data_IF_693813064977
#
_entry.id   IF_693813064977
#
_cell.length_a   1.000
_cell.length_b   1.000
_cell.length_c   1.000
_cell.angle_alpha   90.00
_cell.angle_beta   90.00
_cell.angle_gamma   90.00
#
_symmetry.space_group_name_H-M   'P 1'
#
loop_
_entity.id
_entity.type
_entity.pdbx_description
1 polymer ?
#
# COMPACT_ATOMS: atom_id res chain seq x y z
N UNK A 1 -5.30 9.24 42.57
CA UNK A 1 -5.45 10.55 43.01
C UNK A 1 -4.12 10.50 43.34
N UNK A 2 -3.83 12.01 43.40
CA UNK A 2 -2.34 12.43 43.52
C UNK A 2 -2.66 13.71 44.38
N UNK A 3 -1.56 14.14 45.31
CA UNK A 3 -1.31 15.11 46.27
C UNK A 3 -0.83 16.35 45.21
N UNK A 4 -0.10 16.10 43.97
CA UNK A 4 0.73 17.17 43.35
C UNK A 4 2.31 17.65 43.58
N UNK A 5 2.34 16.45 44.14
CA UNK A 5 4.20 17.00 44.72
C UNK A 5 4.80 15.17 44.18
N UNK A 6 4.03 14.16 43.36
CA UNK A 6 4.53 12.96 43.56
C UNK A 6 5.48 12.84 41.89
N UNK A 7 6.27 12.40 42.05
CA UNK A 7 7.45 12.23 40.93
C UNK A 7 6.65 11.40 39.45
N UNK A 8 6.35 10.44 40.01
CA UNK A 8 5.85 9.31 38.94
C UNK A 8 4.26 9.45 39.31
N UNK A 9 3.09 8.74 38.02
CA UNK A 9 1.98 8.16 38.44
C UNK A 9 1.64 7.30 39.27
N UNK A 10 2.26 6.43 39.38
CA UNK A 10 2.67 5.34 39.92
C UNK A 10 3.06 5.70 41.53
N UNK A 11 3.28 6.56 41.89
CA UNK A 11 3.60 7.15 43.50
C UNK A 11 1.89 7.64 44.26
N UNK A 12 0.81 7.93 42.96
CA UNK A 12 -0.70 8.44 43.08
C UNK A 12 -1.35 7.08 43.78
N UNK A 13 -2.33 7.43 44.78
CA UNK A 13 -3.08 6.33 45.29
C UNK A 13 -3.96 5.95 44.21
N UNK A 14 -3.56 4.64 43.91
CA UNK A 14 -4.42 4.09 42.82
C UNK A 14 -5.89 2.92 42.58
N UNK A 15 -6.55 2.93 42.51
CA UNK A 15 -6.88 1.28 41.86
C UNK A 15 -6.15 0.29 41.63
N UNK A 16 -6.33 -1.09 41.80
CA UNK A 16 -5.49 -2.15 41.27
C UNK A 16 -5.79 -1.85 40.07
N UNK A 17 -4.19 -2.13 38.96
CA UNK A 17 -4.26 -2.19 37.78
C UNK A 17 -5.25 -3.08 37.23
N UNK A 18 -6.15 -2.88 36.06
CA UNK A 18 -6.94 -3.81 35.29
C UNK A 18 -8.81 -3.35 35.98
N UNK A 19 -8.77 -2.33 37.04
CA UNK A 19 -10.10 -2.59 37.72
C UNK A 19 -10.67 -0.65 37.67
N UNK A 20 -11.03 -1.14 35.97
CA UNK A 20 -11.70 0.69 35.63
C UNK A 20 -13.57 0.53 35.55
N UNK A 21 -13.79 1.67 36.04
CA UNK A 21 -15.18 1.54 35.49
C UNK A 21 -15.33 2.65 34.68
N UNK A 22 -14.66 3.38 34.32
CA UNK A 22 -13.71 3.82 32.78
C UNK A 22 -14.12 3.45 31.99
N UNK A 23 -14.87 4.50 30.26
CA UNK A 23 -13.99 4.34 29.48
C UNK A 23 -13.45 5.18 28.63
N UNK A 24 -13.41 5.08 27.65
CA UNK A 24 -11.97 6.25 27.30
C UNK A 24 -12.36 7.48 26.73
N UNK A 25 -14.08 7.75 27.04
CA UNK A 25 -14.17 9.57 27.25
C UNK A 25 -14.04 9.54 28.57
N UNK A 26 -13.46 9.02 29.70
CA UNK A 26 -12.75 9.56 31.00
C UNK A 26 -11.72 9.23 31.20
N UNK A 27 -10.63 9.35 30.14
CA UNK A 27 -8.91 9.12 29.69
C UNK A 27 -9.04 10.70 31.14
N UNK A 28 -8.10 9.98 31.37
CA UNK A 28 -7.31 11.46 32.32
C UNK A 28 -6.43 12.34 31.82
N UNK A 29 -6.30 13.12 31.03
CA UNK A 29 -5.20 14.35 29.90
C UNK A 29 -4.92 15.73 30.76
N UNK A 30 -3.47 15.20 31.49
CA UNK A 30 -2.10 16.23 31.76
C UNK A 30 -1.95 17.51 30.66
N UNK A 31 -2.33 18.57 31.10
CA UNK A 31 -1.45 19.89 30.17
C UNK A 31 -0.71 20.24 30.89
N UNK A 32 0.58 19.57 30.58
CA UNK A 32 1.94 20.80 31.28
C UNK A 32 1.89 22.44 30.09
N UNK A 33 2.52 22.87 31.44
CA UNK A 33 2.66 24.54 30.69
C UNK A 33 3.88 24.16 30.60
N UNK A 34 4.52 23.66 29.69
CA UNK A 34 5.87 23.98 29.19
C UNK A 34 6.23 25.72 29.19
N UNK A 35 6.92 26.48 29.80
CA UNK A 35 7.18 27.80 29.42
C UNK A 35 8.37 27.66 28.33
N UNK A 36 7.90 27.28 27.47
CA UNK A 36 9.28 27.73 26.12
C UNK A 36 8.11 28.10 25.72
N UNK A 37 8.20 29.28 25.29
CA UNK A 37 7.47 30.08 23.59
C UNK A 37 8.54 30.09 22.58
N UNK A 38 9.60 28.86 22.88
CA UNK A 38 10.46 28.66 21.98
C UNK A 38 10.62 26.96 21.06
N UNK A 39 9.53 26.36 21.02
CA UNK A 39 9.75 25.45 20.06
C UNK A 39 9.85 25.61 18.47
N UNK A 40 10.71 25.64 18.13
CA UNK A 40 10.69 25.69 16.27
C UNK A 40 9.46 25.19 15.65
N UNK A 41 9.63 25.33 15.18
CA UNK A 41 8.36 25.22 13.75
C UNK A 41 8.42 24.31 13.01
N UNK A 42 7.71 23.09 13.28
CA UNK A 42 8.20 21.87 12.57
C UNK A 42 8.11 21.90 11.49
N UNK A 43 8.65 21.18 10.56
CA UNK A 43 8.98 21.70 9.28
C UNK A 43 8.75 19.90 8.55
N UNK A 44 7.76 19.73 7.13
CA UNK A 44 7.92 18.40 6.53
C UNK A 44 8.13 19.13 4.84
N UNK A 45 8.03 18.11 4.39
CA UNK A 45 8.43 18.06 2.67
C UNK A 45 7.66 16.72 2.20
N UNK A 46 6.57 17.34 1.22
CA UNK A 46 5.22 17.05 0.99
C UNK A 46 5.41 16.28 -0.76
N UNK A 47 4.71 15.17 -1.44
CA UNK A 47 4.68 15.23 -2.80
C UNK A 47 6.15 15.77 -3.32
N UNK A 48 7.45 14.86 -2.87
CA UNK A 48 8.79 14.74 -3.29
C UNK A 48 9.26 13.62 -3.36
N UNK A 49 10.45 13.68 -4.57
CA UNK A 49 11.12 11.81 -4.62
C UNK A 49 11.26 11.31 -3.49
N UNK A 50 11.19 12.17 -1.86
CA UNK A 50 11.77 11.63 -0.91
C UNK A 50 11.84 12.56 -0.20
N UNK A 51 12.15 12.30 1.55
CA UNK A 51 12.54 12.70 2.87
C UNK A 51 13.13 14.03 2.58
N UNK A 52 14.16 14.45 1.80
CA UNK A 52 14.72 15.57 1.05
C UNK A 52 14.69 16.78 -0.22
N UNK A 53 13.39 16.20 -0.65
CA UNK A 53 12.81 17.31 -1.31
C UNK A 53 11.02 17.10 -1.48
N UNK A 54 10.57 17.90 -1.78
CA UNK A 54 9.41 18.30 -1.80
C UNK A 54 8.83 20.01 -1.25
N UNK A 55 7.13 19.74 -1.14
CA UNK A 55 6.76 21.42 -1.06
C UNK A 55 6.49 21.70 0.71
N UNK A 56 7.32 22.54 0.50
CA UNK A 56 7.33 22.66 2.39
C UNK A 56 6.33 23.21 2.96
N UNK A 57 6.04 23.01 4.03
CA UNK A 57 5.17 22.87 4.98
C UNK A 57 5.37 22.69 6.31
N UNK A 58 4.79 24.00 7.32
CA UNK A 58 5.53 24.55 8.50
C UNK A 58 4.17 24.30 9.88
N UNK A 59 4.42 23.28 10.49
CA UNK A 59 3.45 23.08 11.35
C UNK A 59 3.39 24.66 12.34
N UNK A 60 2.11 25.26 12.66
CA UNK A 60 2.13 26.46 13.33
C UNK A 60 0.48 26.62 13.77
N UNK A 61 0.50 26.59 15.51
CA UNK A 61 -0.58 26.43 15.90
C UNK A 61 -1.64 24.94 16.13
N UNK A 62 -0.58 23.98 15.71
CA UNK A 62 -1.08 22.71 16.28
C UNK A 62 -1.88 22.43 14.62
N UNK A 63 -1.73 23.57 13.62
CA UNK A 63 -2.44 22.88 12.02
C UNK A 63 -1.04 23.41 11.25
N UNK A 64 -0.87 22.48 10.43
CA UNK A 64 -0.26 22.36 8.96
C UNK A 64 0.01 23.56 8.08
N UNK A 65 0.56 23.96 6.93
CA UNK A 65 -0.54 25.02 5.65
C UNK A 65 1.45 25.35 5.50
N UNK A 66 1.12 25.70 4.13
CA UNK A 66 1.93 25.35 3.26
C UNK A 66 3.18 26.79 3.12
N UNK A 67 3.86 26.72 2.42
CA UNK A 67 5.04 28.53 1.85
C UNK A 67 4.78 29.10 0.84
N UNK A 68 4.73 30.40 0.59
CA UNK A 68 4.32 30.56 -0.67
C UNK A 68 5.76 30.88 -1.16
N UNK A 69 5.76 30.87 -2.69
CA UNK A 69 7.24 31.20 -3.21
C UNK A 69 7.53 32.66 -3.30
N UNK A 70 6.66 33.63 -3.46
CA UNK A 70 6.85 34.50 -3.38
C UNK A 70 8.36 35.32 -2.14
N UNK A 71 9.23 35.61 -3.20
CA UNK A 71 10.51 35.99 -2.44
C UNK A 71 11.22 34.71 -2.17
N UNK A 72 10.42 33.35 -2.57
CA UNK A 72 11.47 32.00 -1.81
C UNK A 72 12.53 31.63 -2.84
N UNK A 73 13.69 31.43 -2.49
CA UNK A 73 15.20 31.48 -2.80
C UNK A 73 15.83 30.56 -2.19
N UNK A 74 17.31 30.57 -2.97
CA UNK A 74 18.53 29.45 -1.98
C UNK A 74 18.82 29.55 -0.96
N UNK A 75 18.60 30.94 -0.42
CA UNK A 75 19.40 31.07 1.23
C UNK A 75 17.43 30.23 1.86
N UNK A 76 16.92 30.55 1.78
CA UNK A 76 15.18 29.84 2.14
C UNK A 76 15.66 28.84 2.64
N UNK A 77 15.98 27.95 1.17
CA UNK A 77 15.73 26.90 0.80
C UNK A 77 16.99 25.84 1.92
N UNK A 78 18.05 27.20 1.57
CA UNK A 78 19.52 26.16 3.01
C UNK A 78 18.67 26.23 4.53
N UNK A 79 18.22 26.98 4.45
CA UNK A 79 17.13 26.58 6.20
C UNK A 79 16.96 25.49 6.18
N UNK A 80 15.13 25.58 5.54
CA UNK A 80 15.29 24.06 5.21
C UNK A 80 15.88 23.11 5.22
N UNK A 81 16.43 22.92 4.54
CA UNK A 81 17.29 21.69 4.35
C UNK A 81 18.10 21.34 5.25
N UNK A 82 18.93 22.13 6.09
CA UNK A 82 19.98 22.04 7.39
C UNK A 82 18.78 21.56 8.32
N UNK A 83 17.66 22.26 8.72
CA UNK A 83 16.63 21.95 9.50
C UNK A 83 15.88 20.88 9.73
N UNK A 84 15.72 20.12 8.62
CA UNK A 84 15.62 18.88 8.13
C UNK A 84 17.08 17.93 8.21
N UNK A 85 18.02 18.26 8.32
CA UNK A 85 19.08 17.45 8.45
C UNK A 85 19.32 16.47 6.83
N UNK A 86 18.81 17.34 5.97
CA UNK A 86 19.22 17.12 4.69
C UNK A 86 20.01 17.49 4.10
N UNK A 87 21.39 18.10 3.94
CA UNK A 87 22.54 18.48 3.65
C UNK A 87 21.77 20.01 2.85
N UNK A 88 22.51 20.56 2.35
CA UNK A 88 23.11 21.67 1.37
C UNK A 88 21.43 21.61 1.07
N UNK A 89 21.36 22.77 0.43
CA UNK A 89 19.95 23.36 -0.72
C UNK A 89 20.60 23.49 -2.49
N UNK A 90 19.66 22.54 -2.99
CA UNK A 90 20.31 22.53 -4.39
C UNK A 90 19.40 22.77 -5.26
N UNK A 91 18.34 22.99 -5.06
CA UNK A 91 17.44 24.24 -6.01
C UNK A 91 15.81 24.45 -4.28
N UNK A 92 15.66 25.90 -5.28
CA UNK A 92 14.21 25.89 -4.41
C UNK A 92 13.24 26.29 -5.64
N UNK A 93 12.81 24.98 -5.87
CA UNK A 93 11.36 25.03 -6.82
C UNK A 93 10.06 25.82 -6.52
N UNK A 94 9.27 26.59 -7.29
CA UNK A 94 8.46 27.89 -7.57
C UNK A 94 7.13 27.28 -7.82
N UNK A 95 6.09 27.57 -7.79
CA UNK A 95 4.87 27.52 -8.99
C UNK A 95 4.58 26.72 -8.83
N UNK A 96 4.56 25.50 -7.12
CA UNK A 96 4.15 24.07 -6.50
C UNK A 96 4.57 23.09 -7.51
N UNK A 97 5.09 23.27 -7.93
CA UNK A 97 6.42 22.10 -8.39
C UNK A 97 6.17 20.63 -8.34
N UNK A 98 5.91 21.06 -6.81
CA UNK A 98 5.23 19.57 -5.97
C UNK A 98 4.21 19.28 -6.16
N UNK A 99 3.63 20.00 -6.51
CA UNK A 99 2.12 19.90 -6.68
C UNK A 99 1.13 20.95 -5.42
N UNK A 100 -0.25 21.19 -5.93
CA UNK A 100 -0.44 22.35 -5.12
C UNK A 100 -0.87 21.66 -3.52
N UNK A 101 -1.01 22.58 -2.50
CA UNK A 101 -0.98 22.20 -1.00
C UNK A 101 -2.64 22.25 -0.62
N UNK A 102 -2.69 22.21 0.28
CA UNK A 102 -4.31 22.77 0.82
C UNK A 102 -4.43 23.27 2.07
N UNK A 103 -5.51 24.20 2.46
CA UNK A 103 -5.69 25.17 3.75
C UNK A 103 -5.06 26.59 4.24
N UNK A 104 -4.01 26.26 4.90
CA UNK A 104 -3.79 27.48 5.58
C UNK A 104 -2.05 27.65 4.59
N UNK A 105 -1.75 28.84 4.11
CA UNK A 105 -0.50 29.09 4.00
C UNK A 105 0.09 30.03 5.10
N UNK A 106 0.92 29.29 5.63
CA UNK A 106 1.57 29.96 6.83
C UNK A 106 2.65 31.63 6.67
N UNK A 107 3.48 30.96 5.48
CA UNK A 107 4.14 31.95 5.47
C UNK A 107 4.27 32.40 4.33
N UNK A 108 4.78 33.87 4.16
CA UNK A 108 4.92 34.67 2.50
C UNK A 108 5.89 35.42 2.96
N UNK A 109 6.96 35.89 1.59
CA UNK A 109 7.85 36.58 1.15
C UNK A 109 8.89 36.17 2.77
N UNK A 110 9.04 35.36 2.43
CA UNK A 110 10.06 34.41 3.81
C UNK A 110 11.52 35.20 2.83
N UNK A 111 12.38 35.78 3.73
CA UNK A 111 13.56 36.37 3.68
C UNK A 111 14.92 35.77 4.66
N UNK A 112 15.28 34.37 4.81
CA UNK A 112 16.64 34.30 4.87
C UNK A 112 17.83 34.58 3.94
N UNK A 113 19.09 34.51 5.29
CA UNK A 113 20.24 34.92 4.91
C UNK A 113 20.93 33.44 4.57
N UNK A 114 19.98 32.43 4.92
CA UNK A 114 20.66 30.82 4.41
C UNK A 114 21.52 30.55 5.82
N UNK A 115 21.27 31.45 7.11
CA UNK A 115 22.30 30.89 8.26
C UNK A 115 21.37 30.50 9.47
N UNK A 116 20.23 30.90 9.27
CA UNK A 116 19.38 30.68 10.38
C UNK A 116 19.10 29.18 11.11
N UNK A 117 18.58 29.11 12.29
CA UNK A 117 19.07 27.77 12.71
C UNK A 117 17.28 26.85 12.05
N UNK A 118 16.12 27.71 11.68
CA UNK A 118 15.27 27.15 11.86
C UNK A 118 14.12 28.62 10.67
N UNK A 119 13.30 27.46 9.78
CA UNK A 119 13.09 28.92 9.24
C UNK A 119 11.83 29.56 9.85
N UNK A 120 11.26 29.34 11.03
CA UNK A 120 10.91 30.44 11.72
C UNK A 120 11.66 31.46 12.35
N UNK A 121 12.89 31.70 12.16
CA UNK A 121 13.87 32.38 12.58
C UNK A 121 14.17 33.39 11.23
N UNK A 122 13.94 33.50 10.11
CA UNK A 122 13.58 34.06 8.73
C UNK A 122 12.63 35.21 8.72
N UNK A 123 13.34 36.46 8.12
CA UNK A 123 11.99 37.52 8.37
C UNK A 123 10.92 36.92 7.41
N UNK A 124 10.17 37.08 7.57
CA UNK A 124 8.69 36.59 6.79
C UNK A 124 7.21 37.72 6.72
N UNK A 125 6.17 37.72 6.27
CA UNK A 125 4.88 38.27 6.77
C UNK A 125 4.59 37.88 8.02
N UNK A 126 3.47 38.64 8.35
CA UNK A 126 2.95 37.83 9.93
C UNK A 126 2.40 36.85 9.58
N UNK A 127 2.16 35.98 10.31
CA UNK A 127 1.95 34.52 9.75
C UNK A 127 0.65 34.31 9.73
N UNK A 128 -0.09 33.75 8.91
CA UNK A 128 -1.29 33.31 7.99
C UNK A 128 -1.53 34.90 7.13
N UNK A 129 -1.02 35.83 6.61
CA UNK A 129 -0.69 36.61 6.33
C UNK A 129 0.19 36.83 4.87
N UNK A 130 -1.13 36.08 3.97
CA UNK A 130 -0.65 36.09 2.21
C UNK A 130 -1.60 36.68 1.23
N UNK A 131 -0.78 36.90 0.10
CA UNK A 131 -1.53 37.24 -1.01
C UNK A 131 -2.01 36.05 -1.95
N UNK A 132 -1.24 34.73 -1.79
CA UNK A 132 -1.20 33.92 -2.59
C UNK A 132 -2.34 32.78 -2.40
N UNK A 133 -2.13 31.92 -3.80
CA UNK A 133 -2.49 31.11 -4.23
C UNK A 133 -2.49 29.61 -3.61
N UNK A 134 -2.16 28.41 -3.84
CA UNK A 134 -1.34 27.17 -3.66
C UNK A 134 -0.96 26.98 -5.44
N UNK A 135 -0.98 27.48 -6.17
CA UNK A 135 -0.06 27.43 -7.18
C UNK A 135 1.28 28.05 -6.72
N UNK A 136 1.39 28.99 -5.75
CA UNK A 136 2.26 29.72 -5.36
C UNK A 136 3.52 29.11 -4.37
N UNK A 137 2.93 28.15 -4.62
CA UNK A 137 3.18 27.02 -2.98
C UNK A 137 4.75 26.57 -3.57
N UNK A 138 5.74 26.89 -2.18
CA UNK A 138 7.36 26.93 -2.19
C UNK A 138 7.45 25.20 -1.91
N UNK A 139 8.77 25.18 -2.88
CA UNK A 139 9.25 23.35 -3.15
C UNK A 139 10.99 24.00 -2.47
N UNK A 140 11.47 22.43 -2.17
CA UNK A 140 12.95 22.55 -1.98
C UNK A 140 13.66 21.14 -2.52
N UNK A 141 14.92 21.40 -3.05
CA UNK A 141 15.44 20.27 -3.07
C UNK A 141 16.70 20.13 -2.64
N UNK A 142 17.39 19.34 -1.61
CA UNK A 142 18.19 19.57 -0.94
C UNK A 142 18.97 18.25 -1.42
N UNK A 143 20.48 18.33 -1.05
CA UNK A 143 21.69 17.31 -1.50
C UNK A 143 21.49 16.11 -1.09
N UNK A 144 20.47 15.99 0.33
CA UNK A 144 20.18 14.58 1.12
C UNK A 144 21.66 14.44 1.92
N UNK A 145 21.26 13.62 2.80
CA UNK A 145 22.69 13.69 4.07
C UNK A 145 23.65 13.40 3.52
N UNK A 146 24.52 13.93 3.31
CA UNK A 146 25.52 13.68 2.45
C UNK A 146 26.66 12.68 3.68
N UNK A 147 26.27 12.00 4.54
CA UNK A 147 26.93 11.17 4.87
C UNK A 147 26.58 9.99 3.83
N UNK A 148 27.74 9.54 2.65
CA UNK A 148 27.37 8.45 1.83
C UNK A 148 26.62 7.68 2.11
N UNK A 149 25.37 7.41 1.94
CA UNK A 149 24.44 6.49 1.86
C UNK A 149 24.87 5.39 0.53
N UNK A 150 25.77 5.25 0.56
CA UNK A 150 26.45 4.29 -1.15
C UNK A 150 25.57 3.19 -0.99
N UNK A 151 24.05 2.90 -0.15
CA UNK A 151 22.98 2.37 -0.54
C UNK A 151 22.06 2.41 -1.97
N UNK A 152 22.98 2.04 -2.96
CA UNK A 152 21.83 1.91 -4.35
C UNK A 152 20.52 2.34 -4.43
N UNK A 153 20.21 1.52 -3.09
CA UNK A 153 18.44 1.26 -2.23
C UNK A 153 17.81 2.41 -3.12
N UNK A 154 17.92 3.48 -3.21
CA UNK A 154 17.43 4.51 -3.93
C UNK A 154 17.06 4.56 -5.60
N UNK A 155 17.99 4.39 -5.97
CA UNK A 155 17.75 4.35 -7.21
C UNK A 155 16.96 2.97 -8.20
N UNK A 156 16.12 2.25 -7.36
CA UNK A 156 15.64 1.00 -7.88
C UNK A 156 14.51 0.67 -7.20
N UNK A 157 12.76 0.53 -7.72
CA UNK A 157 12.18 0.14 -7.05
C UNK A 157 11.05 -0.42 -8.09
N UNK A 158 10.19 -1.54 -7.00
CA UNK A 158 9.44 -2.38 -7.96
C UNK A 158 8.33 -1.98 -7.13
N UNK A 159 7.11 -1.92 -8.60
CA UNK A 159 5.85 -0.95 -8.04
C UNK A 159 4.84 -1.63 -9.25
N UNK A 160 3.87 -1.97 -8.64
CA UNK A 160 2.56 -2.73 -9.31
C UNK A 160 2.50 -4.70 -8.66
N UNK A 161 2.96 -4.81 -7.82
CA UNK A 161 3.17 -6.07 -7.08
C UNK A 161 2.53 -5.82 -5.62
N UNK A 162 2.03 -7.22 -5.53
CA UNK A 162 1.34 -7.00 -3.97
C UNK A 162 1.89 -6.86 -2.81
N UNK A 163 3.22 -6.61 -2.98
CA UNK A 163 4.03 -6.54 -1.72
C UNK A 163 5.16 -5.35 -2.38
N UNK A 164 5.90 -4.93 -1.35
CA UNK A 164 7.64 -4.45 -1.88
C UNK A 164 8.40 -5.45 -2.13
N UNK A 165 8.29 -6.40 -2.46
CA UNK A 165 9.30 -7.06 -2.37
C UNK A 165 8.96 -7.96 -3.96
N UNK A 166 7.86 -7.46 -4.69
CA UNK A 166 7.65 -7.84 -6.37
C UNK A 166 7.03 -6.99 -7.24
N UNK A 167 7.18 -6.81 -8.33
CA UNK A 167 6.56 -5.62 -9.11
C UNK A 167 7.25 -5.49 -10.23
N UNK A 168 7.11 -4.52 -11.42
CA UNK A 168 7.84 -4.12 -12.62
C UNK A 168 8.70 -3.40 -11.63
N UNK A 169 10.30 -3.86 -12.26
CA UNK A 169 11.21 -2.97 -11.90
C UNK A 169 11.13 -1.73 -12.89
N UNK A 170 11.57 -0.29 -11.81
CA UNK A 170 11.45 0.82 -12.37
C UNK A 170 13.15 1.61 -11.48
N UNK A 171 14.08 2.13 -12.70
CA UNK A 171 15.16 2.92 -12.00
C UNK A 171 15.28 4.49 -11.93
N UNK A 172 15.13 5.09 -11.37
CA UNK A 172 15.46 6.54 -11.11
C UNK A 172 17.20 7.18 -11.66
N UNK A 173 16.66 7.46 -13.25
CA UNK A 173 17.83 8.24 -14.06
C UNK A 173 17.30 9.81 -14.57
N UNK A 174 18.44 10.49 -14.58
CA UNK A 174 18.58 12.33 -14.77
C UNK A 174 16.60 12.76 -14.55
N UNK A 175 16.50 12.82 -13.32
CA UNK A 175 15.63 13.07 -12.51
C UNK A 175 14.04 12.47 -12.66
N UNK A 176 14.03 11.79 -13.13
CA UNK A 176 12.75 11.05 -13.56
C UNK A 176 12.84 8.96 -12.88
N UNK A 177 11.89 8.53 -13.26
CA UNK A 177 11.59 7.38 -12.74
C UNK A 177 11.47 6.61 -14.39
N UNK A 178 11.78 5.13 -14.50
CA UNK A 178 11.83 5.13 -15.83
C UNK A 178 11.45 3.40 -15.69
N UNK A 179 11.28 2.51 -16.62
CA UNK A 179 10.99 1.23 -16.41
C UNK A 179 12.55 0.28 -17.12
N UNK A 180 12.25 -0.78 -17.52
CA UNK A 180 13.66 -1.81 -18.03
C UNK A 180 13.16 -2.59 -18.40
N UNK A 181 13.95 -2.84 -20.07
CA UNK A 181 12.97 -3.71 -21.34
C UNK A 181 13.39 -5.21 -20.78
N UNK A 182 12.94 -6.22 -21.45
CA UNK A 182 12.63 -7.97 -21.05
C UNK A 182 13.71 -8.51 -21.69
N UNK A 183 14.08 -7.59 -22.96
CA UNK A 183 15.36 -8.12 -23.87
C UNK A 183 16.44 -8.67 -23.21
N UNK A 184 16.87 -9.59 -23.02
CA UNK A 184 17.88 -10.16 -22.49
C UNK A 184 17.53 -10.35 -20.85
N UNK A 185 16.34 -9.97 -20.06
CA UNK A 185 16.40 -9.87 -19.07
C UNK A 185 16.33 -11.56 -18.38
N UNK A 186 17.23 -11.98 -17.41
CA UNK A 186 17.01 -13.11 -16.72
C UNK A 186 17.16 -12.60 -15.11
N UNK A 187 17.50 -14.24 -14.01
CA UNK A 187 17.29 -14.40 -12.64
C UNK A 187 18.60 -13.86 -12.19
N UNK A 188 20.12 -13.54 -12.90
CA UNK A 188 20.99 -13.13 -12.47
C UNK A 188 20.46 -11.31 -12.22
N UNK A 189 20.01 -10.59 -13.11
CA UNK A 189 19.11 -9.49 -13.23
C UNK A 189 18.48 -9.71 -12.24
N UNK A 190 17.53 -9.69 -11.80
CA UNK A 190 16.73 -9.90 -10.85
C UNK A 190 16.86 -10.35 -9.34
N UNK A 191 18.07 -10.99 -9.54
CA UNK A 191 18.58 -11.29 -8.38
C UNK A 191 19.19 -10.10 -7.91
N UNK A 192 20.21 -9.23 -8.40
CA UNK A 192 20.61 -7.91 -7.81
C UNK A 192 19.40 -7.02 -7.30
N UNK A 193 18.70 -7.16 -8.30
CA UNK A 193 17.20 -6.31 -7.77
C UNK A 193 17.09 -6.53 -6.39
N UNK A 194 16.81 -8.08 -6.43
CA UNK A 194 16.21 -8.27 -5.04
C UNK A 194 17.39 -8.31 -3.81
N UNK A 195 18.65 -8.10 -3.88
CA UNK A 195 19.40 -8.04 -3.10
C UNK A 195 19.66 -6.52 -2.59
N UNK A 196 19.79 -5.83 -3.52
CA UNK A 196 19.61 -4.17 -3.66
C UNK A 196 18.78 -3.97 -2.96
N UNK A 197 17.27 -4.33 -3.08
CA UNK A 197 15.83 -4.01 -2.33
C UNK A 197 16.46 -4.44 -0.93
N UNK A 198 17.03 -5.45 -0.38
CA UNK A 198 17.05 -6.38 1.04
C UNK A 198 15.80 -7.25 1.15
N UNK A 199 15.12 -7.53 -0.29
CA UNK A 199 14.26 -8.29 -0.57
C UNK A 199 14.66 -9.91 -0.19
N UNK A 200 15.52 -10.76 0.19
CA UNK A 200 15.83 -11.72 0.42
C UNK A 200 16.72 -12.01 -1.18
N UNK A 201 16.29 -13.35 -1.85
CA UNK A 201 16.93 -14.16 -2.53
C UNK A 201 15.57 -13.67 -3.93
N UNK A 202 15.88 -14.06 -5.13
CA UNK A 202 15.07 -13.54 -6.03
C UNK A 202 14.53 -15.25 -6.34
N UNK A 203 13.12 -15.24 -7.07
CA UNK A 203 12.34 -15.91 -7.18
C UNK A 203 12.11 -16.07 -8.37
N UNK A 204 11.93 -14.59 -9.36
CA UNK A 204 11.70 -14.88 -10.80
C UNK A 204 11.48 -13.88 -11.55
N UNK A 205 12.17 -13.48 -12.72
CA UNK A 205 12.46 -12.35 -13.57
C UNK A 205 11.24 -12.52 -14.74
N UNK A 206 9.88 -11.67 -14.65
CA UNK A 206 9.30 -11.67 -15.14
C UNK A 206 9.57 -10.80 -16.47
N UNK A 207 8.94 -10.96 -17.48
CA UNK A 207 9.11 -10.42 -18.85
C UNK A 207 7.30 -9.69 -18.62
N UNK A 208 7.56 -9.50 -19.65
CA UNK A 208 6.40 -8.85 -20.83
C UNK A 208 5.51 -8.02 -20.51
N UNK A 209 5.89 -7.10 -19.41
CA UNK A 209 4.88 -6.42 -18.68
C UNK A 209 4.03 -7.36 -17.65
N UNK A 210 4.87 -8.07 -17.04
CA UNK A 210 3.56 -9.12 -16.18
C UNK A 210 2.97 -8.16 -14.90
N UNK A 211 3.61 -6.88 -14.35
CA UNK A 211 2.94 -6.22 -13.71
C UNK A 211 2.29 -5.08 -13.90
N UNK A 212 1.92 -5.24 -15.26
CA UNK A 212 1.29 -4.19 -16.13
C UNK A 212 2.44 -3.08 -16.84
N UNK A 213 2.42 -2.32 -17.85
CA UNK A 213 3.00 -1.56 -18.63
C UNK A 213 3.42 -0.01 -17.59
N UNK A 214 4.69 0.16 -17.51
CA UNK A 214 4.70 1.91 -17.52
C UNK A 214 4.55 2.82 -18.28
N UNK A 215 4.60 3.83 -18.20
CA UNK A 215 4.14 5.03 -18.41
C UNK A 215 5.21 6.38 -19.02
N UNK A 216 6.28 6.51 -18.31
CA UNK A 216 7.75 6.81 -18.02
C UNK A 216 8.70 6.58 -19.01
N UNK A 217 9.55 6.95 -18.98
CA UNK A 217 10.84 6.85 -20.37
C UNK A 217 11.46 5.19 -19.87
N UNK A 218 11.32 4.29 -21.06
CA UNK A 218 12.43 2.91 -20.70
C UNK A 218 14.05 3.30 -20.87
N UNK A 219 14.43 3.11 -19.60
CA UNK A 219 15.86 3.76 -19.62
C UNK A 219 16.97 3.15 -20.25
N UNK A 220 16.89 1.56 -19.61
CA UNK A 220 17.65 0.42 -19.83
C UNK A 220 16.57 -0.67 -20.71
N UNK A 221 17.98 -1.42 -21.93
CA UNK A 221 18.17 -2.40 -22.24
C UNK A 221 18.95 -3.36 -22.19
N UNK A 222 18.50 -4.93 -22.60
CA UNK A 222 20.16 -5.46 -22.75
C UNK A 222 21.00 -5.84 -21.13
N UNK A 223 20.06 -5.47 -20.49
CA UNK A 223 21.01 -5.35 -18.79
C UNK A 223 21.34 -7.06 -18.88
N UNK A 224 22.74 -7.27 -18.02
CA UNK A 224 23.51 -8.30 -17.82
C UNK A 224 24.20 -8.11 -16.80
N UNK A 225 23.94 -8.59 -15.38
CA UNK A 225 24.33 -8.56 -14.16
C UNK A 225 24.73 -9.95 -14.28
N UNK A 226 26.21 -10.01 -13.45
CA UNK A 226 26.23 -11.55 -12.67
C UNK A 226 25.48 -12.24 -11.80
N UNK A 227 24.91 -11.42 -11.38
CA UNK A 227 24.19 -11.83 -10.16
C UNK A 227 24.84 -11.56 -8.88
N UNK A 228 26.06 -11.11 -8.70
CA UNK A 228 26.84 -11.26 -7.61
C UNK A 228 26.96 -9.66 -6.90
N UNK A 229 26.83 -8.28 -7.86
CA UNK A 229 26.59 -7.30 -7.83
C UNK A 229 25.70 -6.47 -6.44
N UNK A 230 26.05 -6.00 -5.88
CA UNK A 230 25.46 -5.15 -4.72
C UNK A 230 24.58 -3.99 -5.25
N UNK A 231 24.63 -3.23 -6.62
CA UNK A 231 23.35 -2.81 -6.62
C UNK A 231 23.35 -3.00 -8.16
N UNK A 232 22.64 -2.35 -8.92
CA UNK A 232 22.09 -2.73 -10.16
C UNK A 232 22.91 -1.69 -11.19
N UNK A 233 23.42 -1.12 -10.56
CA UNK A 233 24.73 -0.18 -11.43
C UNK A 233 25.41 -0.51 -12.10
N UNK A 234 25.87 -1.51 -11.23
CA UNK A 234 27.12 -2.55 -11.40
C UNK A 234 27.27 -3.41 -12.12
N UNK A 235 25.76 -3.78 -12.84
CA UNK A 235 26.14 -4.51 -13.96
C UNK A 235 26.45 -4.10 -15.28
N UNK A 236 26.78 -4.62 -16.55
CA UNK A 236 26.49 -4.57 -17.70
C UNK A 236 25.76 -3.72 -17.99
N UNK A 237 25.82 -2.48 -18.27
CA UNK A 237 24.14 -1.90 -19.03
C UNK A 237 24.50 -1.14 -20.18
N UNK A 238 23.51 -1.13 -21.48
CA UNK A 238 23.55 -0.29 -22.44
C UNK A 238 23.39 1.10 -21.83
N UNK A 239 23.74 1.94 -23.13
CA UNK A 239 23.62 3.70 -22.92
C UNK A 239 22.02 3.83 -22.12
N UNK A 240 21.96 5.16 -21.49
CA UNK A 240 20.36 4.72 -20.97
C UNK A 240 19.76 5.67 -21.82
N UNK A 241 18.44 5.06 -22.20
CA UNK A 241 17.68 5.84 -23.00
C UNK A 241 17.89 5.60 -24.33
N UNK A 242 18.64 3.78 -24.81
CA UNK A 242 19.08 3.53 -25.66
C UNK A 242 18.65 2.25 -25.83
N UNK A 243 16.84 1.73 -26.23
CA UNK A 243 16.51 1.00 -26.65
C UNK A 243 15.51 0.64 -27.34
N UNK A 244 15.00 -0.55 -28.02
CA UNK A 244 13.86 -0.69 -28.97
C UNK A 244 12.88 -1.04 -28.74
N UNK A 245 12.44 -1.16 -27.20
CA UNK A 245 11.39 -2.14 -26.94
C UNK A 245 10.47 -0.92 -26.81
N UNK A 246 9.36 -1.57 -26.43
CA UNK A 246 8.13 -0.46 -25.68
C UNK A 246 7.50 -1.18 -24.75
N UNK A 247 6.66 -0.44 -23.90
CA UNK A 247 6.37 -0.82 -22.97
C UNK A 247 5.75 -2.27 -22.25
N UNK A 248 5.25 -2.50 -23.35
CA UNK A 248 4.94 -4.19 -23.43
C UNK A 248 5.97 -5.15 -22.92
N UNK A 249 7.28 -4.89 -23.00
CA UNK A 249 8.27 -5.55 -22.75
C UNK A 249 9.17 -4.99 -21.61
N UNK A 250 8.39 -4.50 -20.56
CA UNK A 250 8.69 -4.31 -19.58
C UNK A 250 9.29 -5.10 -18.54
N UNK A 251 9.96 -5.30 -17.67
CA UNK A 251 10.80 -6.33 -16.91
C UNK A 251 10.51 -6.36 -15.39
N UNK A 252 10.69 -7.37 -15.08
CA UNK A 252 9.93 -7.23 -13.15
C UNK A 252 10.77 -8.42 -12.38
N UNK A 253 10.74 -8.10 -11.36
CA UNK A 253 11.38 -9.17 -10.38
C UNK A 253 10.23 -9.61 -9.14
N UNK A 254 10.34 -10.79 -8.46
CA UNK A 254 9.81 -11.04 -7.46
C UNK A 254 11.31 -11.75 -6.59
N UNK A 255 10.60 -11.25 -5.37
CA UNK A 255 11.77 -12.01 -4.45
C UNK A 255 11.33 -12.33 -3.21
N UNK A 256 11.77 -13.15 -2.48
CA UNK A 256 11.38 -14.10 -1.61
C UNK A 256 10.88 -13.01 -0.17
N UNK A 257 11.37 -11.87 -0.16
CA UNK A 257 11.18 -10.87 1.05
C UNK A 257 11.21 -11.47 1.79
N UNK A 258 12.47 -10.59 2.72
CA UNK A 258 13.04 -10.87 3.93
C UNK A 258 12.09 -11.71 5.19
N UNK A 259 11.13 -11.43 4.88
CA UNK A 259 9.97 -11.88 6.32
C UNK A 259 9.26 -13.78 5.64
N UNK A 260 9.72 -13.91 4.70
CA UNK A 260 9.08 -15.46 4.54
C UNK A 260 10.05 -16.13 4.43
N UNK A 261 10.24 -16.60 5.84
CA UNK A 261 10.95 -17.25 5.90
C UNK A 261 10.09 -18.74 5.91
N UNK A 262 10.42 -19.57 4.81
CA UNK A 262 9.92 -21.31 5.28
C UNK A 262 8.46 -21.95 5.03
N UNK A 263 8.49 -23.15 3.77
CA UNK A 263 7.63 -23.80 3.31
C UNK A 263 6.07 -23.46 4.13
N UNK A 264 5.25 -23.49 3.18
CA UNK A 264 3.79 -22.95 3.95
C UNK A 264 2.82 -22.05 3.20
N UNK A 265 3.84 -21.32 2.15
CA UNK A 265 2.72 -20.37 1.38
C UNK A 265 2.16 -20.77 0.68
N UNK A 266 0.35 -20.83 -0.28
CA UNK A 266 -0.13 -21.04 -0.79
C UNK A 266 -1.38 -19.85 -1.56
N UNK A 267 -1.29 -19.73 -2.82
CA UNK A 267 -2.15 -18.66 -2.82
C UNK A 267 -3.27 -19.46 -3.55
N UNK A 268 -4.25 -18.58 -4.57
CA UNK A 268 -5.70 -19.03 -5.53
C UNK A 268 -5.52 -18.04 -6.59
N UNK A 269 -5.19 -18.38 -7.78
CA UNK A 269 -4.91 -17.44 -8.92
C UNK A 269 -5.82 -17.69 -9.99
N UNK A 270 -6.52 -16.92 -10.88
CA UNK A 270 -7.17 -16.71 -12.07
C UNK A 270 -8.93 -17.38 -11.32
N UNK A 271 -8.86 -17.00 -10.39
CA UNK A 271 -10.51 -17.36 -9.77
C UNK A 271 -11.18 -15.48 -9.55
N UNK A 272 -12.71 -16.01 -9.83
CA UNK A 272 -14.09 -15.03 -8.79
C UNK A 272 -13.60 -14.09 -8.00
N UNK A 273 -12.60 -14.44 -7.50
CA UNK A 273 -12.43 -14.03 -5.63
C UNK A 273 -11.68 -14.68 -5.28
N UNK A 274 -11.16 -14.58 -3.86
CA UNK A 274 -9.96 -14.54 -3.08
C UNK A 274 -10.15 -16.19 -2.87
N UNK A 275 -11.12 -16.26 -2.13
CA UNK A 275 -11.65 -18.13 -2.00
C UNK A 275 -12.10 -18.69 -3.41
N UNK A 276 -11.34 -18.55 -4.47
CA UNK A 276 -11.90 -19.92 -5.52
C UNK A 276 -10.30 -19.24 -6.36
N UNK A 277 -10.10 -20.05 -7.42
CA UNK A 277 -8.70 -20.23 -8.22
C UNK A 277 -8.25 -21.86 -8.43
N UNK A 278 -7.05 -21.16 -9.11
CA UNK A 278 -5.94 -22.53 -9.19
C UNK A 278 -5.44 -22.35 -7.93
N UNK A 279 -4.76 -23.58 -7.49
CA UNK A 279 -3.68 -23.91 -6.33
C UNK A 279 -2.12 -23.60 -6.55
N UNK A 280 -1.94 -22.89 -6.13
CA UNK A 280 -0.32 -22.49 -6.47
C UNK A 280 0.50 -22.43 -5.13
N UNK A 281 1.50 -23.16 -4.94
CA UNK A 281 1.77 -23.66 -3.86
C UNK A 281 3.74 -22.67 -3.86
N UNK A 282 4.48 -22.25 -2.86
CA UNK A 282 5.76 -22.03 -3.15
C UNK A 282 6.28 -22.66 -2.51
N UNK A 283 7.23 -23.21 -3.07
CA UNK A 283 8.83 -24.41 -3.12
C UNK A 283 9.84 -23.86 -3.86
N UNK A 284 10.85 -24.39 -3.04
CA UNK A 284 12.27 -23.61 -3.79
C UNK A 284 12.28 -22.17 -3.97
N UNK A 285 11.22 -21.06 -3.51
CA UNK A 285 11.54 -20.00 -3.89
C UNK A 285 10.88 -19.52 -5.25
N UNK A 286 10.05 -20.61 -5.73
CA UNK A 286 9.52 -20.42 -7.48
C UNK A 286 7.82 -20.98 -7.08
N UNK A 287 7.08 -20.04 -7.27
CA UNK A 287 5.27 -20.71 -7.46
C UNK A 287 5.45 -21.66 -8.52
N UNK A 288 4.25 -22.61 -8.18
CA UNK A 288 3.84 -23.63 -9.02
C UNK A 288 2.67 -24.23 -8.58
N UNK A 289 2.33 -24.60 -9.78
CA UNK A 289 1.01 -25.50 -9.30
C UNK A 289 0.68 -26.89 -8.78
N UNK A 290 -0.18 -27.50 -8.70
CA UNK A 290 -0.73 -29.07 -7.61
C UNK A 290 -1.62 -29.74 -9.10
N UNK A 291 -1.05 -30.72 -9.13
CA UNK A 291 -1.79 -31.95 -10.23
C UNK A 291 -2.76 -32.02 -9.30
N UNK A 292 -3.92 -32.66 -10.40
CA UNK A 292 -5.27 -32.92 -10.28
C UNK A 292 -5.67 -34.01 -9.85
N UNK A 293 -4.10 -35.03 -10.02
CA UNK A 293 -4.53 -36.54 -9.74
C UNK A 293 -4.28 -36.86 -8.29
N UNK A 294 -5.60 -37.40 -7.85
CA UNK A 294 -6.06 -38.00 -6.60
C UNK A 294 -6.38 -36.69 -5.85
N UNK A 295 -6.40 -35.38 -6.43
CA UNK A 295 -6.72 -34.58 -5.81
C UNK A 295 -8.91 -34.23 -5.64
N UNK A 296 -9.08 -34.18 -4.00
CA UNK A 296 -10.48 -34.28 -3.89
C UNK A 296 -10.90 -33.31 -3.07
N UNK A 297 -12.23 -33.40 -2.52
CA UNK A 297 -12.39 -32.10 -1.86
C UNK A 297 -12.19 -32.51 -0.15
N UNK A 298 -11.39 -33.07 0.34
CA UNK A 298 -10.82 -33.23 1.22
C UNK A 298 -9.43 -32.23 1.40
N UNK A 299 -9.04 -32.46 -0.26
CA UNK A 299 -7.47 -31.85 0.11
C UNK A 299 -8.07 -30.34 -0.22
N UNK A 300 -9.00 -30.14 -1.15
CA UNK A 300 -9.59 -28.81 -1.11
C UNK A 300 -10.01 -27.96 0.36
N UNK A 301 -10.75 -28.86 0.63
CA UNK A 301 -10.84 -28.29 2.54
C UNK A 301 -9.72 -28.27 3.51
N UNK A 302 -8.92 -28.60 3.29
CA UNK A 302 -7.24 -28.62 3.81
C UNK A 302 -7.21 -26.82 3.42
N UNK A 303 -6.90 -26.54 1.96
CA UNK A 303 -6.82 -25.27 0.94
C UNK A 303 -7.65 -24.20 1.55
N UNK A 304 -8.70 -24.30 1.72
CA UNK A 304 -10.30 -23.29 1.89
C UNK A 304 -9.64 -23.15 3.66
N UNK A 305 -9.64 -23.70 4.73
CA UNK A 305 -9.30 -23.88 5.82
C UNK A 305 -7.41 -23.08 6.27
N UNK A 306 -6.99 -23.44 5.69
CA UNK A 306 -5.29 -22.46 5.53
C UNK A 306 -5.87 -21.32 5.26
N UNK A 307 -6.54 -20.87 4.09
CA UNK A 307 -6.67 -19.43 3.50
C UNK A 307 -7.74 -18.71 4.64
N UNK A 308 -8.46 -19.62 5.56
CA UNK A 308 -9.58 -18.89 6.07
C UNK A 308 -10.62 -18.27 5.13
N UNK A 309 -11.14 -19.37 4.27
CA UNK A 309 -12.32 -18.94 3.07
C UNK A 309 -13.46 -19.72 2.97
N UNK A 310 -13.60 -20.40 4.70
CA UNK A 310 -14.63 -21.31 5.43
C UNK A 310 -14.40 -22.94 4.80
N UNK A 311 -15.68 -23.55 4.60
CA UNK A 311 -15.61 -24.72 3.90
C UNK A 311 -15.41 -25.38 1.97
N UNK A 312 -14.91 -26.50 1.90
CA UNK A 312 -14.66 -26.19 0.35
C UNK A 312 -16.08 -26.53 -0.06
N UNK A 313 -16.43 -25.92 -1.25
CA UNK A 313 -17.62 -26.68 -2.23
C UNK A 313 -17.25 -27.17 -3.34
N UNK A 314 -15.95 -26.96 -3.80
CA UNK A 314 -15.70 -27.68 -4.80
C UNK A 314 -14.26 -27.85 -4.62
N UNK A 315 -13.86 -29.08 -5.36
CA UNK A 315 -12.28 -29.27 -5.67
C UNK A 315 -12.34 -29.50 -7.25
N UNK A 316 -11.37 -28.57 -8.10
CA UNK A 316 -11.79 -28.30 -9.63
C UNK A 316 -10.07 -28.88 -10.18
N UNK A 317 -10.73 -29.47 -11.15
CA UNK A 317 -9.69 -30.15 -12.07
C UNK A 317 -9.35 -30.05 -13.06
N UNK A 318 -8.89 -30.45 -14.51
CA UNK A 318 -8.36 -29.85 -15.84
C UNK A 318 -8.63 -28.68 -16.08
N UNK A 319 -7.66 -27.55 -15.14
CA UNK A 319 -7.37 -26.53 -15.30
C UNK A 319 -8.50 -25.36 -15.54
N UNK A 320 -9.15 -25.81 -14.60
CA UNK A 320 -10.51 -24.81 -14.51
C UNK A 320 -10.68 -23.48 -14.60
N UNK A 321 -9.13 -23.15 -13.70
CA UNK A 321 -9.43 -21.40 -13.96
C UNK A 321 -8.01 -21.22 -14.81
N UNK A 322 -7.65 -21.68 -15.63
CA UNK A 322 -6.84 -21.98 -16.48
C UNK A 322 -5.55 -22.67 -16.24
N UNK A 323 -4.72 -22.27 -17.45
CA UNK A 323 -3.16 -23.42 -17.45
C UNK A 323 -2.16 -21.89 -16.30
N UNK A 324 -1.58 -22.61 -15.39
CA UNK A 324 -0.03 -22.30 -14.99
C UNK A 324 1.00 -22.55 -16.17
N UNK A 325 1.95 -21.37 -16.13
CA UNK A 325 3.11 -21.56 -16.62
C UNK A 325 4.53 -21.68 -16.01
N UNK A 326 4.35 -22.08 -14.89
CA UNK A 326 5.74 -22.55 -14.16
C UNK A 326 6.07 -24.01 -13.61
N UNK A 327 6.65 -24.46 -12.95
CA UNK A 327 6.55 -25.75 -12.28
C UNK A 327 5.26 -26.47 -11.37
N UNK A 328 4.90 -27.62 -11.92
CA UNK A 328 4.30 -28.54 -11.10
C UNK A 328 4.69 -29.15 -9.79
N UNK A 329 4.38 -28.62 -8.66
CA UNK A 329 5.20 -28.70 -7.54
C UNK A 329 5.21 -30.07 -6.55
N UNK A 330 3.06 -30.32 -6.76
CA UNK A 330 2.82 -31.49 -5.84
C UNK A 330 1.81 -32.38 -6.86
N UNK A 331 1.68 -33.81 -6.45
CA UNK A 331 1.15 -34.28 -7.29
C UNK A 331 0.73 -35.60 -5.99
N UNK A 332 -0.18 -36.41 -6.06
CA UNK A 332 -0.91 -37.21 -5.84
C UNK A 332 -1.37 -36.76 -4.48
N UNK A 333 -1.79 -35.47 -4.42
CA UNK A 333 -2.21 -34.96 -2.66
C UNK A 333 -3.24 -35.74 -2.33
N UNK A 334 -3.13 -36.46 -1.10
CA UNK A 334 -3.61 -36.74 0.13
C UNK A 334 -3.76 -36.49 1.70
N UNK A 335 -5.07 -36.00 1.40
CA UNK A 335 -5.35 -35.36 3.20
C UNK A 335 -6.07 -36.27 3.39
N UNK A 336 -5.98 -35.88 5.43
CA UNK A 336 -6.67 -37.10 5.83
C UNK A 336 -8.12 -35.92 6.64
N UNK A 337 -7.96 -34.72 5.67
CA UNK A 337 -9.13 -33.34 6.46
C UNK A 337 -8.32 -32.84 7.66
N UNK A 338 -7.62 -33.34 8.49
CA UNK A 338 -7.23 -32.30 9.22
C UNK A 338 -6.39 -31.60 9.63
N UNK A 339 -5.24 -31.96 8.72
CA UNK A 339 -3.94 -30.78 8.11
C UNK A 339 -4.25 -29.42 8.45
N UNK A 340 -3.32 -28.71 9.07
CA UNK A 340 -3.24 -27.30 9.32
C UNK A 340 -2.96 -26.79 7.87
N UNK A 341 -2.06 -27.39 7.44
CA UNK A 341 -2.10 -26.75 6.00
C UNK A 341 -1.65 -27.85 4.93
N UNK A 342 -1.77 -27.43 3.60
CA UNK A 342 -1.67 -28.62 2.62
C UNK A 342 -0.13 -29.35 2.34
N UNK A 343 0.80 -28.45 3.17
CA UNK A 343 2.34 -29.13 3.03
C UNK A 343 2.19 -30.41 4.23
N UNK A 344 1.54 -30.31 5.21
CA UNK A 344 1.29 -31.64 6.23
C UNK A 344 0.39 -32.77 5.36
N UNK A 345 -0.01 -32.98 4.16
CA UNK A 345 -0.64 -33.56 3.52
C UNK A 345 0.16 -34.33 2.90
N UNK A 346 -0.03 -35.94 3.39
CA UNK A 346 0.48 -37.14 2.11
C UNK A 346 0.95 -36.48 0.60
N UNK A 347 1.99 -36.49 0.09
CA UNK A 347 2.02 -36.41 -1.59
C UNK A 347 2.99 -36.78 -2.25
N UNK A 348 3.10 -36.84 -3.65
CA UNK A 348 5.25 -37.15 -4.28
C UNK A 348 6.09 -36.44 -3.59
N UNK A 349 7.15 -36.25 -4.05
CA UNK A 349 8.01 -35.75 -3.74
C UNK A 349 7.99 -34.25 -4.16
N UNK A 350 8.30 -33.52 -4.17
CA UNK A 350 8.47 -32.08 -4.64
C UNK A 350 9.12 -31.99 -6.25
N UNK A 351 8.23 -31.69 -6.65
CA UNK A 351 8.93 -31.86 -8.40
C UNK A 351 8.40 -32.92 -9.33
N UNK A 352 8.07 -34.14 -8.51
CA UNK A 352 8.08 -35.98 -8.91
C UNK A 352 6.20 -35.83 -9.28
N UNK A 353 6.29 -35.52 -10.88
CA UNK A 353 5.02 -35.57 -11.30
C UNK A 353 4.92 -36.28 -12.58
N UNK A 354 4.00 -37.00 -12.97
CA UNK A 354 3.33 -37.26 -14.64
C UNK A 354 2.78 -36.43 -15.38
N UNK A 355 2.16 -34.81 -14.54
CA UNK A 355 0.89 -34.12 -14.90
C UNK A 355 1.71 -32.88 -15.58
N UNK A 356 0.58 -32.66 -16.73
CA UNK A 356 1.03 -31.51 -17.57
C UNK A 356 -0.05 -30.20 -17.19
N UNK A 357 -0.07 -28.78 -17.31
CA UNK A 357 -0.72 -27.91 -16.98
C UNK A 357 -2.02 -28.08 -17.55
N UNK A 358 -2.48 -29.23 -18.11
CA UNK A 358 -4.13 -29.03 -18.14
C UNK A 358 -4.91 -29.89 -17.15
N UNK A 359 -4.02 -30.15 -16.35
CA UNK A 359 -3.86 -31.12 -14.92
C UNK A 359 -3.95 -29.89 -13.33
N UNK A 360 -3.57 -29.00 -13.82
CA UNK A 360 -3.68 -28.54 -12.74
C UNK A 360 -4.94 -27.73 -11.94
N UNK A 361 -5.07 -28.34 -10.47
CA UNK A 361 -5.80 -28.52 -9.49
C UNK A 361 -6.34 -26.64 -9.14
N UNK A 362 -8.00 -26.95 -9.09
CA UNK A 362 -7.92 -25.64 -8.41
C UNK A 362 -9.30 -25.99 -6.79
N UNK A 363 -9.52 -24.87 -6.50
CA UNK A 363 -10.34 -24.53 -5.81
C UNK A 363 -12.06 -23.58 -5.54
N UNK A 364 -12.87 -24.05 -4.88
CA UNK A 364 -13.81 -23.46 -5.05
C UNK A 364 -14.78 -22.90 -3.38
N UNK A 365 -14.26 -22.48 -2.48
CA UNK A 365 -14.21 -22.79 -1.19
C UNK A 365 -15.79 -21.64 -1.10
N UNK A 366 -16.59 -21.93 0.46
CA UNK A 366 -17.80 -21.10 0.44
C UNK A 366 -17.25 -19.88 0.50
N UNK A 367 -16.43 -19.17 0.81
CA UNK A 367 -16.04 -17.90 1.44
C UNK A 367 -16.47 -18.06 2.58
N UNK A 368 -15.98 -16.83 3.51
CA UNK A 368 -17.30 -16.17 5.12
C UNK A 368 -18.39 -16.14 3.88
N UNK A 369 -19.34 -16.87 3.97
CA UNK A 369 -20.32 -16.95 2.78
C UNK A 369 -21.44 -15.87 3.47
N UNK A 370 -22.19 -14.98 2.52
CA UNK A 370 -23.43 -14.03 2.79
C UNK A 370 -22.98 -12.39 3.18
N UNK A 371 -21.75 -12.17 3.77
CA UNK A 371 -21.63 -11.05 3.95
C UNK A 371 -20.16 -10.10 3.23
N UNK A 372 -19.26 -10.58 2.46
CA UNK A 372 -18.16 -10.34 2.05
C UNK A 372 -18.20 -9.62 0.94
N UNK A 373 -19.66 -9.67 0.32
CA UNK A 373 -19.65 -9.23 -1.14
C UNK A 373 -20.10 -7.43 -1.21
N UNK A 374 -19.49 -6.58 -1.91
CA UNK A 374 -19.41 -5.45 -1.64
C UNK A 374 -19.05 -4.77 -3.05
N UNK A 375 -20.44 -4.18 -3.70
CA UNK A 375 -19.91 -3.61 -5.53
C UNK A 375 -20.22 -1.65 -4.95
N UNK A 376 -19.86 -1.33 -5.94
CA UNK A 376 -20.26 0.48 -5.91
C UNK A 376 -20.98 0.90 -7.21
N UNK A 377 -21.89 0.92 -7.32
CA UNK A 377 -23.42 1.25 -8.18
C UNK A 377 -23.24 2.64 -8.09
N UNK A 378 -24.00 3.23 -9.68
CA UNK A 378 -24.15 4.51 -10.12
C UNK A 378 -22.81 5.27 -10.11
N UNK A 379 -21.76 4.46 -11.28
CA UNK A 379 -20.85 5.67 -11.54
C UNK A 379 -20.27 4.70 -12.38
N UNK A 380 -19.88 5.37 -13.81
CA UNK A 380 -19.11 4.89 -14.76
C UNK A 380 -17.33 3.83 -14.95
N UNK A 381 -16.74 3.99 -13.54
CA UNK A 381 -15.92 3.21 -13.18
C UNK A 381 -16.07 2.08 -11.90
N UNK A 382 -16.05 0.73 -11.65
CA UNK A 382 -15.58 0.05 -10.45
C UNK A 382 -15.63 0.62 -8.92
N UNK A 383 -14.58 1.24 -9.24
CA UNK A 383 -13.70 1.92 -8.01
C UNK A 383 -14.51 3.14 -7.80
N UNK A 384 -15.10 4.05 -8.05
CA UNK A 384 -16.07 4.63 -7.27
C UNK A 384 -17.91 4.11 -7.84
N UNK A 385 -18.49 4.83 -6.32
CA UNK A 385 -20.22 4.77 -5.92
C UNK A 385 -20.86 4.20 -5.30
N UNK A 386 -22.09 4.32 -5.34
CA UNK A 386 -22.29 3.92 -4.01
C UNK A 386 -22.24 2.52 -3.64
N UNK A 387 -22.35 2.51 -2.28
CA UNK A 387 -21.99 1.08 -1.33
C UNK A 387 -22.90 -0.05 -1.22
N UNK A 388 -22.83 -0.54 -2.07
CA UNK A 388 -24.03 -1.86 -1.58
C UNK A 388 -23.45 -3.13 -0.99
N UNK A 389 -24.04 -3.96 0.00
CA UNK A 389 -23.05 -5.17 0.03
C UNK A 389 -24.40 -5.81 0.39
N UNK A 390 -23.87 -7.33 -0.19
CA UNK A 390 -24.72 -8.66 -0.68
C UNK A 390 -24.89 -9.37 1.28
N UNK A 391 -26.03 -9.12 1.67
CA UNK A 391 -26.80 -10.05 2.85
C UNK A 391 -27.60 -10.82 2.68
N UNK A 392 -27.82 -11.79 3.60
CA UNK A 392 -29.04 -12.56 3.43
C UNK A 392 -29.71 -12.94 1.94
N UNK A 393 -29.10 -13.12 0.76
CA UNK A 393 -29.10 -13.28 -0.30
C UNK A 393 -30.15 -12.21 -1.23
N UNK A 394 -29.71 -10.75 -0.83
CA UNK A 394 -30.00 -9.69 -1.31
C UNK A 394 -29.35 -8.31 -0.80
N UNK A 395 -29.03 -7.50 -2.26
CA UNK A 395 -28.35 -6.42 -1.83
C UNK A 395 -29.28 -5.67 -1.30
N UNK A 396 -28.33 -4.69 -0.19
CA UNK A 396 -28.73 -3.51 0.11
C UNK A 396 -27.87 -2.44 0.71
N UNK A 397 -28.12 -0.93 0.61
CA UNK A 397 -27.24 -0.33 0.72
C UNK A 397 -27.08 -0.20 1.91
N UNK A 398 -25.70 0.64 2.34
CA UNK A 398 -24.89 1.00 3.92
C UNK A 398 -25.42 2.25 4.12
N UNK A 399 -25.40 2.87 5.26
CA UNK A 399 -26.33 4.46 5.64
C UNK A 399 -24.48 4.70 6.08
N UNK A 400 -24.68 6.52 5.61
CA UNK A 400 -23.47 7.49 5.92
C UNK A 400 -23.56 7.74 7.54
N UNK A 401 -24.10 7.36 8.13
CA UNK A 401 -23.91 7.64 9.78
C UNK A 401 -22.76 7.29 10.13
N UNK A 402 -21.94 7.74 10.68
CA UNK A 402 -20.75 7.61 11.08
C UNK A 402 -19.83 6.78 9.88
N UNK A 403 -20.41 7.24 9.20
CA UNK A 403 -19.37 6.66 7.62
C UNK A 403 -18.17 7.76 7.21
N UNK A 404 -17.05 7.13 7.51
CA UNK A 404 -15.79 7.58 7.09
C UNK A 404 -14.93 6.93 6.02
N UNK A 405 -13.67 7.89 6.19
CA UNK A 405 -12.65 7.44 5.02
C UNK A 405 -11.55 6.30 5.80
N UNK A 406 -11.99 5.29 6.55
CA UNK A 406 -11.49 4.29 7.00
C UNK A 406 -12.33 3.32 6.56
N UNK A 407 -13.62 3.49 6.76
CA UNK A 407 -14.58 2.72 6.30
C UNK A 407 -14.81 2.46 4.63
N UNK A 408 -14.61 3.45 4.09
CA UNK A 408 -14.00 3.42 2.75
C UNK A 408 -12.80 3.43 2.29
N UNK A 409 -11.54 3.09 3.19
CA UNK A 409 -10.39 1.89 3.02
C UNK A 409 -10.95 0.94 2.94
N UNK A 410 -11.67 0.19 3.85
CA UNK A 410 -11.67 -1.01 4.10
C UNK A 410 -12.71 -1.56 2.49
N UNK A 411 -13.37 -0.62 2.23
CA UNK A 411 -14.38 -1.08 0.60
C UNK A 411 -13.30 -0.67 -0.65
N UNK A 412 -12.31 -0.17 -0.36
CA UNK A 412 -11.60 0.44 -1.67
C UNK A 412 -10.60 -0.37 -1.95
N UNK A 413 -10.19 -1.34 -0.47
CA UNK A 413 -8.94 -2.41 -0.43
C UNK A 413 -9.62 -4.02 -0.77
N UNK A 414 -10.65 -3.88 -0.19
CA UNK A 414 -11.95 -5.32 -0.78
C UNK A 414 -12.35 -5.19 -2.05
N UNK A 415 -12.19 -4.24 -2.84
CA UNK A 415 -12.55 -4.21 -4.56
C UNK A 415 -11.34 -4.25 -5.12
N UNK A 416 -9.72 -3.93 -4.64
CA UNK A 416 -9.06 -3.92 -5.28
C UNK A 416 -8.67 -2.79 -6.17
N UNK A 417 -9.57 -1.83 -5.67
CA UNK A 417 -9.30 -0.49 -6.19
C UNK A 417 -8.40 0.65 -5.69
N UNK A 418 -7.61 0.05 -5.12
CA UNK A 418 -6.65 0.94 -4.25
C UNK A 418 -7.11 1.77 -3.03
N UNK A 419 -6.28 3.12 -2.57
CA UNK A 419 -6.53 3.71 -1.46
C UNK A 419 -8.21 4.40 -1.34
N UNK A 420 -8.73 4.55 -0.24
CA UNK A 420 -9.74 5.47 -0.25
C UNK A 420 -9.31 7.07 -0.88
N UNK A 421 -10.10 8.05 -1.39
CA UNK A 421 -9.76 9.30 -1.72
C UNK A 421 -10.85 10.17 -0.81
N UNK A 422 -12.45 9.19 -1.19
CA UNK A 422 -13.40 10.05 -0.44
C UNK A 422 -14.27 8.45 -0.02
N UNK A 423 -15.14 9.22 1.02
CA UNK A 423 -16.41 8.66 1.86
C UNK A 423 -18.01 9.66 1.77
N UNK A 424 -18.25 10.08 0.16
CA UNK A 424 -19.66 10.64 0.12
C UNK A 424 -20.66 9.83 1.02
N UNK A 425 -21.04 10.68 1.49
CA UNK A 425 -22.57 10.43 2.23
C UNK A 425 -23.70 11.14 1.10
N UNK A 426 -25.19 10.99 1.84
CA UNK A 426 -25.96 12.15 1.30
C UNK A 426 -26.51 11.16 0.17
N UNK A 427 -26.50 10.18 -0.47
CA UNK A 427 -26.79 9.33 -1.43
C UNK A 427 -26.07 9.59 -2.76
N UNK A 428 -25.07 10.54 -3.12
CA UNK A 428 -24.20 11.47 -3.52
C UNK A 428 -24.18 10.86 -5.06
N UNK A 429 -24.46 8.85 -5.05
CA UNK A 429 -24.13 8.40 -6.31
C UNK A 429 -25.50 8.20 -6.34
N UNK A 430 -26.64 8.80 -5.95
CA UNK A 430 -27.97 8.40 -6.01
C UNK A 430 -28.19 7.32 -5.07
N UNK A 431 -29.51 7.86 -4.98
CA UNK A 431 -30.42 6.51 -3.46
C UNK A 431 -30.40 5.49 -4.13
N UNK A 432 -30.07 4.67 -3.54
CA UNK A 432 -30.51 2.85 -3.42
C UNK A 432 -31.77 2.91 -3.44
N UNK A 433 -32.51 1.42 -3.35
CA UNK A 433 -33.58 0.86 -3.07
C UNK A 433 -33.55 -0.27 -1.89
N UNK A 434 -34.48 -0.30 -1.55
CA UNK A 434 -34.71 -2.00 -1.03
C UNK A 434 -34.09 -1.50 0.65
N UNK A 435 -33.80 -2.61 1.26
CA UNK A 435 -33.16 -2.45 2.62
C UNK A 435 -31.77 -1.79 2.73
N UNK A 436 -31.42 -1.31 3.94
CA UNK A 436 -30.29 -0.96 4.55
C UNK A 436 -29.61 -1.61 5.25
N UNK A 437 -28.47 -1.92 5.09
CA UNK A 437 -28.12 -3.18 5.71
C UNK A 437 -27.39 -2.84 6.63
N UNK A 438 -26.27 -1.95 6.69
CA UNK A 438 -25.28 -1.38 7.50
C UNK A 438 -25.44 -0.10 8.30
N UNK A 439 -25.47 0.13 9.56
CA UNK A 439 -25.56 1.66 10.05
C UNK A 439 -24.58 1.87 10.87
N UNK A 440 -24.33 2.73 11.62
CA UNK A 440 -23.05 3.39 12.34
C UNK A 440 -21.83 2.80 11.88
N UNK A 441 -21.13 2.36 11.11
CA UNK A 441 -20.13 1.54 10.32
C UNK A 441 -18.91 2.31 10.85
N UNK A 442 -17.92 1.50 11.52
CA UNK A 442 -16.73 2.35 12.45
C UNK A 442 -15.77 1.17 11.94
N UNK A 443 -14.87 0.68 10.73
CA UNK A 443 -14.11 0.62 10.58
C UNK A 443 -12.80 1.39 11.40
N UNK A 444 -11.78 0.12 11.71
CA UNK A 444 -10.41 0.92 11.82
C UNK A 444 -9.61 1.48 10.33
N UNK A 445 -9.96 1.16 10.15
CA UNK A 445 -9.43 0.79 8.33
C UNK A 445 -7.99 -0.52 7.87
N UNK A 446 -8.20 -1.01 9.09
CA UNK A 446 -7.19 -2.54 9.02
C UNK A 446 -8.32 -3.79 8.47
N UNK A 447 -9.37 -3.84 9.28
CA UNK A 447 -10.34 -4.69 8.50
C UNK A 447 -10.56 -5.81 7.11
N UNK A 448 -10.20 -6.51 6.86
CA UNK A 448 -10.03 -7.12 5.92
C UNK A 448 -11.22 -7.32 4.93
N UNK A 449 -12.46 -7.03 5.32
CA UNK A 449 -14.10 -6.71 4.43
C UNK A 449 -14.33 -5.51 5.27
N UNK A 450 -15.85 -5.39 4.76
CA UNK A 450 -16.40 -3.97 5.55
C UNK A 450 -17.30 -5.08 6.18
N UNK A 451 -17.94 -5.95 6.32
CA UNK A 451 -18.55 -7.28 7.03
C UNK A 451 -18.07 -7.30 8.40
N UNK A 452 -16.92 -6.76 8.21
CA UNK A 452 -15.47 -7.17 10.01
C UNK A 452 -15.82 -6.34 10.46
N UNK A 453 -16.20 -4.66 9.74
CA UNK A 453 -16.11 -3.76 10.75
C UNK A 453 -17.15 -3.67 12.10
N UNK A 454 -16.92 -2.87 12.64
CA UNK A 454 -18.19 -3.04 13.93
C UNK A 454 -19.29 -1.85 13.63
N UNK A 455 -20.78 -2.17 13.92
CA UNK A 455 -21.67 -1.62 13.22
C UNK A 455 -22.65 -2.09 14.05
N UNK A 456 -24.31 -1.48 13.83
CA UNK A 456 -25.38 -1.94 14.42
C UNK A 456 -25.45 -3.80 13.56
N UNK A 457 -26.83 -3.81 14.16
CA UNK A 457 -26.77 -5.15 14.07
C UNK A 457 -27.11 -5.10 12.44
N UNK A 458 -27.26 -6.06 11.35
CA UNK A 458 -27.96 -5.94 10.09
C UNK A 458 -29.17 -5.68 9.87
N UNK A 459 -29.75 -5.28 9.26
CA UNK A 459 -31.04 -4.40 8.63
C UNK A 459 -31.30 -3.31 9.78
N UNK A 460 -30.74 -2.91 10.82
CA UNK A 460 -31.16 -1.78 12.13
C UNK A 460 -30.68 -0.52 11.89
N UNK A 461 -31.22 -0.09 11.09
CA UNK A 461 -31.00 1.33 11.11
C UNK A 461 -32.11 2.38 11.50
N UNK A 462 -31.64 4.08 11.42
CA UNK A 462 -32.77 4.48 11.20
C UNK A 462 -32.35 5.76 10.11
N UNK A 463 -31.79 5.31 8.84
CA UNK A 463 -31.65 5.63 8.02
C UNK A 463 -32.30 6.00 6.73
N UNK A 464 -32.68 6.61 5.76
CA UNK A 464 -33.62 6.59 3.90
C UNK A 464 -32.39 6.60 3.62
N UNK A 465 -32.85 6.11 2.22
CA UNK A 465 -31.75 6.11 1.19
C UNK A 465 -31.34 7.80 0.24
N UNK A 466 -32.06 9.00 1.25
CA UNK A 466 -30.93 9.66 1.27
C UNK A 466 -29.36 10.15 2.20
N UNK A 467 -28.96 9.02 2.64
CA UNK A 467 -28.35 8.98 3.80
C UNK A 467 -27.10 7.48 2.65
N UNK A 468 -27.34 6.96 2.28
CA UNK A 468 -26.58 5.98 1.61
C UNK A 468 -25.41 6.51 1.23
N UNK A 469 -24.46 5.73 1.99
CA UNK A 469 -22.84 5.78 1.60
C UNK A 469 -22.36 5.41 0.34
N UNK A 470 -21.33 6.39 -0.27
CA UNK A 470 -20.51 5.92 -1.43
C UNK A 470 -19.12 6.42 -1.24
N UNK A 471 -18.39 5.98 -1.96
CA UNK A 471 -16.87 5.79 -1.85
C UNK A 471 -16.35 6.16 -3.40
N UNK A 472 -15.44 6.58 -3.09
CA UNK A 472 -13.98 7.23 -4.56
C UNK A 472 -13.11 5.98 -3.99
N UNK A 473 -12.67 5.68 -4.89
CA UNK A 473 -11.37 5.00 -4.48
C UNK A 473 -10.22 5.19 -5.56
N UNK A 474 -9.03 4.81 -5.40
CA UNK A 474 -7.52 5.49 -6.16
C UNK A 474 -7.56 4.99 -7.56
N UNK A 475 -8.61 3.96 -7.88
CA UNK A 475 -9.17 3.44 -9.14
C UNK A 475 -7.84 3.52 -9.97
N UNK A 476 -6.70 2.34 -10.28
CA UNK A 476 -5.77 2.79 -10.95
C UNK A 476 -5.95 3.61 -12.05
N UNK A 477 -5.62 4.60 -11.85
CA UNK A 477 -5.12 5.44 -12.67
C UNK A 477 -3.27 5.24 -12.83
#
# INVERSE_FOLDING_TARGET
QCSGTEATLSECQTRPWGVSNCDHGEDASVVCTGTNTNTPARLRLENGPGRCAGRVEVLYNYQWGTVCDNGWSLADAAVVCRQLGCGTAVSAPSSAHFGEGSGRIWLDSVNCTGTEATLSECQARPWGSNSCDHREDAGVVCSGDSHEDTSGQRLLRLVNGSNSCLGRVEVFHDHKWGTVCDDSWDLQDAAVVCRQLGCGTVLSAPGSAHFGQGSDPIWLDDVHCRGTESTFTECELNSWGEHNCDHSEDAGAVCSDSSITVLGTLQLFNGPNRCAGRVEVLHNHMWGTVCDDGWDLVDAAVVCRQLGCGTALSATSGAHFGRGHDPIWLDEVNCTGTEETLFNCQASKWGDNNCFHGEDAGVICSGNSEGDQVRLVNYGSRCAGRVEIFHSKQWGTVCDDNWDLLDAEVVCRQLDCGRALSAPGGGQFGRGVGIIWMDETNCMGTESTLSSCRGRPWGINNCYHGEDAGVVCSGLT
#
